data_IF_319804139754
#
_entry.id   IF_319804139754
#
_cell.length_a   1.000
_cell.length_b   1.000
_cell.length_c   1.000
_cell.angle_alpha   90.00
_cell.angle_beta   90.00
_cell.angle_gamma   90.00
#
_symmetry.space_group_name_H-M   'P 1'
#
loop_
_entity.id
_entity.type
_entity.pdbx_description
1 polymer ?
#
# COMPACT_ATOMS: atom_id res chain seq x y z
N UNK A 1 -6.87 7.60 -7.11
CA UNK A 1 -6.28 8.59 -7.94
C UNK A 1 -6.28 8.22 -9.47
N UNK A 2 -7.16 8.69 -9.94
CA UNK A 2 -6.89 8.62 -11.79
C UNK A 2 -6.77 10.01 -11.78
N UNK A 3 -6.82 9.96 -13.68
CA UNK A 3 -6.05 11.39 -14.40
C UNK A 3 -7.31 12.48 -13.89
N UNK A 4 -8.16 12.27 -13.88
CA UNK A 4 -9.08 13.45 -14.04
C UNK A 4 -9.37 14.29 -12.79
N UNK A 5 -9.04 13.25 -11.31
CA UNK A 5 -8.79 14.17 -10.46
C UNK A 5 -7.81 14.61 -10.12
N UNK A 6 -6.69 13.59 -10.31
CA UNK A 6 -5.14 14.36 -9.99
C UNK A 6 -5.38 16.11 -11.13
N UNK A 7 -5.64 15.96 -12.17
CA UNK A 7 -5.95 17.61 -13.13
C UNK A 7 -6.44 18.20 -12.29
N UNK A 8 -7.95 17.91 -11.19
CA UNK A 8 -8.24 18.49 -10.21
C UNK A 8 -7.81 18.97 -9.16
N UNK A 9 -6.56 18.25 -8.88
CA UNK A 9 -6.05 18.85 -7.89
C UNK A 9 -4.64 19.83 -7.85
N UNK A 10 -3.97 19.26 -9.40
CA UNK A 10 -3.44 20.49 -9.75
C UNK A 10 -3.54 21.58 -10.03
N UNK A 11 -4.89 21.65 -10.41
CA UNK A 11 -5.59 23.15 -10.55
C UNK A 11 -6.67 23.91 -10.00
N UNK A 12 -6.21 23.52 -8.39
CA UNK A 12 -7.03 23.68 -6.84
C UNK A 12 -6.24 25.10 -7.06
N UNK A 13 -6.91 26.12 -7.13
CA UNK A 13 -6.73 27.49 -6.77
C UNK A 13 -7.25 27.74 -5.30
N UNK A 14 -8.46 27.14 -4.88
CA UNK A 14 -9.28 27.57 -3.75
C UNK A 14 -8.58 26.98 -2.32
N UNK A 15 -8.95 25.14 -2.38
CA UNK A 15 -8.98 24.70 -1.34
C UNK A 15 -7.51 24.25 -0.65
N UNK A 16 -6.65 24.39 -1.78
CA UNK A 16 -5.21 24.27 -1.25
C UNK A 16 -4.86 25.62 -0.44
N UNK A 17 -4.88 26.66 -1.58
CA UNK A 17 -4.61 27.47 -0.35
C UNK A 17 -5.21 28.35 0.81
N UNK A 18 -6.59 27.58 0.77
CA UNK A 18 -7.00 27.62 2.48
C UNK A 18 -6.77 26.55 2.95
N UNK A 19 -6.38 25.62 2.61
CA UNK A 19 -5.67 24.17 3.59
C UNK A 19 -4.12 24.71 3.85
N UNK A 20 -3.27 25.63 3.15
CA UNK A 20 -2.19 26.08 3.83
C UNK A 20 -2.32 27.49 4.74
N UNK A 21 -3.35 28.21 4.73
CA UNK A 21 -3.64 29.52 5.54
C UNK A 21 -4.35 29.08 6.63
N UNK A 22 -4.82 27.69 6.75
CA UNK A 22 -5.37 27.36 8.34
C UNK A 22 -5.27 25.95 8.75
N UNK A 23 -4.02 25.33 7.73
CA UNK A 23 -3.26 24.01 8.81
C UNK A 23 -1.38 24.64 8.85
N UNK A 24 -1.13 24.73 10.24
CA UNK A 24 0.23 25.15 10.15
C UNK A 24 1.12 23.44 10.36
N UNK A 25 0.46 22.78 10.84
CA UNK A 25 1.30 21.17 11.43
C UNK A 25 1.22 20.21 10.33
N UNK A 26 0.04 20.65 9.54
CA UNK A 26 -0.54 19.37 8.32
C UNK A 26 0.45 18.96 7.08
N UNK A 27 0.17 17.59 7.07
CA UNK A 27 1.28 17.30 6.01
C UNK A 27 0.30 17.00 4.65
N UNK A 28 0.38 17.86 3.62
CA UNK A 28 -0.22 18.03 2.57
C UNK A 28 -1.03 16.51 1.99
N UNK A 29 -0.35 15.50 1.28
CA UNK A 29 -0.41 14.28 1.13
C UNK A 29 -1.21 13.42 2.41
N UNK A 30 -0.74 13.36 3.26
CA UNK A 30 -1.97 13.10 4.35
C UNK A 30 -3.24 13.52 4.55
N UNK A 31 -3.16 15.30 4.73
CA UNK A 31 -4.86 15.65 5.40
C UNK A 31 -5.14 16.47 4.01
N UNK A 32 -4.60 16.91 3.11
CA UNK A 32 -5.13 17.72 2.08
C UNK A 32 -5.90 17.05 0.80
N UNK A 33 -5.14 15.96 0.67
CA UNK A 33 -5.36 15.38 -0.54
C UNK A 33 -7.09 14.36 0.37
N UNK A 34 -6.81 13.83 1.12
CA UNK A 34 -8.07 12.79 1.78
C UNK A 34 -9.07 14.01 2.03
N UNK A 35 -8.72 15.21 2.50
CA UNK A 35 -9.69 16.33 2.81
C UNK A 35 -10.62 16.31 1.59
N UNK A 36 -9.80 16.93 0.37
CA UNK A 36 -10.17 17.71 -0.63
C UNK A 36 -11.35 16.51 -1.34
N UNK A 37 -11.28 15.44 -1.45
CA UNK A 37 -11.63 14.36 -2.02
C UNK A 37 -12.96 14.08 -1.40
N UNK A 38 -12.88 13.66 -0.36
CA UNK A 38 -14.01 13.45 0.92
C UNK A 38 -14.72 14.88 0.68
N UNK A 39 -15.05 15.99 0.52
CA UNK A 39 -15.46 16.93 0.42
C UNK A 39 -16.18 17.02 -0.94
N UNK A 40 -15.02 16.93 -2.38
CA UNK A 40 -15.78 17.17 -2.98
C UNK A 40 -16.35 15.94 -4.25
N UNK A 41 -15.47 14.30 -3.59
CA UNK A 41 -15.69 13.51 -4.59
C UNK A 41 -15.92 12.20 -3.21
N UNK A 42 -16.82 12.47 -2.61
CA UNK A 42 -16.96 11.04 -1.56
C UNK A 42 -17.20 10.14 -2.93
N UNK A 43 -18.22 9.75 -3.68
CA UNK A 43 -18.02 9.03 -4.36
C UNK A 43 -17.19 8.05 -5.07
N UNK A 44 -16.38 8.81 -5.02
CA UNK A 44 -15.37 8.83 -5.93
C UNK A 44 -13.63 8.24 -4.97
N UNK A 45 -14.19 7.93 -3.35
CA UNK A 45 -13.13 7.39 -2.38
C UNK A 45 -14.13 5.82 -2.22
N UNK A 46 -12.90 5.13 -2.21
CA UNK A 46 -12.84 3.82 -1.30
C UNK A 46 -12.75 3.41 -0.15
N UNK A 47 -12.43 4.65 0.55
CA UNK A 47 -12.33 4.85 1.86
C UNK A 47 -11.18 3.50 2.48
N UNK A 48 -10.28 3.43 1.24
CA UNK A 48 -9.54 2.37 1.54
C UNK A 48 -7.98 2.65 0.63
N UNK A 49 -7.07 1.89 1.05
CA UNK A 49 -5.82 2.30 0.01
C UNK A 49 -5.79 0.69 -0.43
N UNK A 50 -4.73 1.03 -1.30
CA UNK A 50 -4.18 -0.41 -2.07
C UNK A 50 -2.74 -0.93 -1.70
N UNK A 51 -2.35 -0.61 -0.04
CA UNK A 51 -1.20 -0.78 0.65
C UNK A 51 -1.57 -1.19 1.47
N UNK A 52 -1.10 -2.30 2.20
CA UNK A 52 -0.68 -2.68 3.41
C UNK A 52 0.06 -2.05 4.31
N UNK A 53 -0.19 -1.75 5.39
CA UNK A 53 0.68 -0.95 6.49
C UNK A 53 0.55 -1.96 7.49
N UNK A 54 1.36 -2.00 8.54
CA UNK A 54 1.21 -2.51 9.82
C UNK A 54 1.57 -1.37 11.05
N UNK A 55 0.43 -0.98 11.27
CA UNK A 55 0.31 0.20 12.52
C UNK A 55 0.16 -0.21 13.96
N UNK A 56 0.59 -1.68 14.23
CA UNK A 56 0.08 -2.14 15.86
C UNK A 56 1.20 -1.96 16.33
N UNK A 57 2.61 -1.35 15.96
CA UNK A 57 3.97 -0.59 16.95
C UNK A 57 3.23 0.61 17.55
N UNK A 58 2.66 1.55 16.98
CA UNK A 58 2.10 2.99 17.37
C UNK A 58 3.32 3.83 16.67
N UNK A 59 2.83 5.11 17.17
CA UNK A 59 4.13 6.12 16.80
C UNK A 59 3.82 6.68 15.22
N UNK A 60 4.46 7.56 14.82
CA UNK A 60 4.38 8.64 13.94
C UNK A 60 4.41 7.59 12.59
N UNK A 61 5.26 6.20 12.91
CA UNK A 61 5.92 5.40 11.82
C UNK A 61 5.07 3.97 11.70
N UNK A 62 4.95 3.56 10.73
CA UNK A 62 4.77 1.97 10.80
C UNK A 62 5.56 1.31 10.72
N UNK A 63 5.47 -0.48 11.03
CA UNK A 63 6.42 -1.05 11.81
C UNK A 63 7.11 -1.28 10.30
N UNK A 64 8.30 -1.78 10.42
CA UNK A 64 9.56 -2.11 9.41
C UNK A 64 10.02 -3.65 9.77
N UNK A 65 9.82 -4.14 8.31
CA UNK A 65 9.96 -5.78 8.24
C UNK A 65 11.55 -6.29 7.82
N UNK A 66 12.14 -7.10 8.47
CA UNK A 66 13.37 -7.19 8.59
C UNK A 66 13.62 -8.68 7.14
N UNK A 67 14.79 -9.23 6.98
CA UNK A 67 14.93 -10.29 6.33
C UNK A 67 14.59 -11.33 6.95
N UNK A 68 14.44 -11.67 8.30
CA UNK A 68 13.78 -13.15 9.12
C UNK A 68 12.38 -12.59 9.00
N UNK A 69 12.15 -11.98 9.14
CA UNK A 69 9.97 -11.57 9.07
C UNK A 69 9.52 -11.69 7.97
N UNK A 70 10.25 -11.79 6.88
CA UNK A 70 9.93 -12.25 5.62
C UNK A 70 9.46 -13.18 5.71
N UNK A 71 8.42 -13.73 5.88
CA UNK A 71 7.76 -15.14 5.27
C UNK A 71 6.45 -15.28 4.25
N UNK A 72 6.59 -16.45 3.77
CA UNK A 72 5.22 -16.56 2.44
C UNK A 72 3.64 -16.54 3.29
N UNK A 73 4.01 -16.34 4.72
CA UNK A 73 2.48 -16.85 5.02
C UNK A 73 2.69 -14.88 5.46
N UNK A 74 3.34 -14.13 5.89
CA UNK A 74 3.24 -13.20 6.15
C UNK A 74 2.45 -12.01 4.60
N UNK A 75 3.58 -12.49 3.49
CA UNK A 75 3.63 -11.97 2.41
C UNK A 75 1.85 -12.13 1.75
N UNK A 76 1.08 -13.56 2.17
CA UNK A 76 -0.20 -14.11 1.71
C UNK A 76 -1.07 -13.14 2.76
N UNK A 77 -0.70 -12.95 3.88
CA UNK A 77 -1.36 -12.34 4.98
C UNK A 77 -1.57 -10.88 4.42
N UNK A 78 -0.84 -10.09 4.26
CA UNK A 78 -0.90 -8.55 3.56
C UNK A 78 -1.20 -8.19 2.43
N UNK A 79 -1.54 -9.68 1.34
CA UNK A 79 -2.04 -9.52 0.31
C UNK A 79 -3.61 -9.54 0.17
N UNK A 80 -4.49 -10.63 1.84
CA UNK A 80 -5.69 -10.80 2.06
C UNK A 80 -6.16 -10.25 2.73
N UNK A 81 -5.52 -9.46 3.31
CA UNK A 81 -5.46 -8.48 4.35
C UNK A 81 -5.89 -9.09 5.69
N UNK A 82 -5.36 -10.30 5.92
CA UNK A 82 -5.74 -10.91 7.57
C UNK A 82 -4.11 -11.96 7.80
N UNK A 83 -3.90 -12.35 8.92
CA UNK A 83 -2.81 -13.49 8.94
C UNK A 83 -3.96 -14.73 8.97
N UNK A 84 -5.17 -14.51 8.34
CA UNK A 84 -5.66 -15.58 8.33
C UNK A 84 -5.93 -15.92 6.65
N UNK A 85 -5.94 -17.12 6.04
CA UNK A 85 -5.93 -17.40 5.13
C UNK A 85 -7.94 -16.68 4.43
N UNK A 86 -8.31 -17.28 4.98
CA UNK A 86 -9.76 -17.02 5.24
C UNK A 86 -10.49 -15.77 5.29
N UNK A 87 -9.36 -14.27 4.73
CA UNK A 87 -9.90 -12.86 4.68
C UNK A 87 -10.61 -12.38 3.25
N UNK A 88 -11.84 -12.29 3.28
CA UNK A 88 -12.18 -11.72 1.79
C UNK A 88 -12.38 -9.99 2.03
N UNK A 89 -12.08 -9.16 1.30
CA UNK A 89 -12.76 -7.71 0.93
C UNK A 89 -13.67 -7.37 0.05
N UNK A 90 -14.12 -6.27 0.20
CA UNK A 90 -14.92 -5.79 -0.67
C UNK A 90 -13.96 -4.58 -1.65
N UNK A 91 -14.08 -4.98 -2.99
CA UNK A 91 -13.71 -4.12 -4.08
C UNK A 91 -14.86 -4.00 -4.90
N UNK A 92 -15.53 -2.42 -4.82
CA UNK A 92 -16.58 -2.54 -6.39
C UNK A 92 -17.77 -2.87 -5.78
N UNK A 93 -18.13 -3.25 -4.77
CA UNK A 93 -19.36 -3.98 -4.72
C UNK A 93 -18.86 -5.89 -4.56
N UNK A 94 -17.82 -6.05 -4.93
CA UNK A 94 -17.47 -7.38 -4.99
C UNK A 94 -16.75 -8.05 -4.23
N UNK A 95 -16.70 -9.48 -4.00
CA UNK A 95 -16.04 -9.93 -3.04
C UNK A 95 -14.61 -10.21 -3.51
N UNK A 96 -13.41 -10.40 -2.94
CA UNK A 96 -12.28 -10.76 -3.49
C UNK A 96 -11.24 -10.72 -2.47
N UNK A 97 -9.84 -11.79 -2.97
CA UNK A 97 -9.27 -12.44 -1.66
C UNK A 97 -7.94 -11.46 -1.46
N UNK A 98 -8.14 -10.47 -2.96
CA UNK A 98 -6.74 -9.54 -3.03
C UNK A 98 -6.97 -8.56 -2.32
N UNK A 99 -6.90 -7.99 -1.39
CA UNK A 99 -7.17 -6.98 -0.68
C UNK A 99 -6.22 -5.93 -0.69
N UNK A 100 -4.75 -5.90 -1.08
CA UNK A 100 -3.65 -4.87 -0.92
C UNK A 100 -2.71 -5.66 -2.33
N UNK A 101 -2.50 -5.00 -3.15
CA UNK A 101 -1.46 -4.81 -4.15
C UNK A 101 0.19 -4.72 -3.41
N UNK A 102 0.17 -3.67 -2.54
CA UNK A 102 1.59 -3.19 -2.29
C UNK A 102 1.79 -3.54 -0.65
N UNK A 103 2.75 -3.32 -0.22
CA UNK A 103 2.85 -3.44 1.28
C UNK A 103 4.15 -2.78 1.74
N UNK A 104 4.54 -2.19 2.75
CA UNK A 104 5.07 -1.51 3.45
C UNK A 104 5.27 -1.81 5.03
N UNK A 105 6.82 -1.41 5.80
CA UNK A 105 8.03 -0.99 5.16
C UNK A 105 9.10 -2.29 5.33
N UNK A 106 9.63 -2.24 4.27
CA UNK A 106 10.58 -3.12 4.26
C UNK A 106 12.26 -3.19 4.15
N UNK A 107 13.38 -3.74 5.32
CA UNK A 107 14.44 -2.90 5.41
C UNK A 107 15.09 -3.56 4.24
N UNK A 108 16.52 -3.05 4.13
CA UNK A 108 17.58 -3.52 2.79
C UNK A 108 17.11 -4.74 3.02
N UNK A 109 18.07 -5.18 3.57
CA UNK A 109 18.15 -6.88 4.12
C UNK A 109 17.12 -7.62 3.58
N UNK A 110 16.03 -6.94 3.58
CA UNK A 110 14.25 -8.13 2.93
C UNK A 110 14.59 -8.15 1.78
N UNK A 111 15.28 -7.58 0.68
CA UNK A 111 15.42 -7.64 -0.46
C UNK A 111 15.38 -9.26 -1.07
N UNK A 112 16.16 -9.69 -0.85
CA UNK A 112 16.54 -11.26 -1.80
C UNK A 112 15.29 -12.20 -0.93
N UNK A 113 14.71 -11.81 0.28
CA UNK A 113 13.54 -13.04 0.53
C UNK A 113 12.56 -12.54 -0.11
N UNK A 114 11.78 -11.46 -0.23
CA UNK A 114 11.28 -10.50 -1.34
C UNK A 114 11.21 -11.39 -2.56
N UNK A 115 12.21 -11.28 -3.55
CA UNK A 115 12.64 -12.08 -4.30
C UNK A 115 12.18 -13.26 -4.43
N UNK A 116 12.61 -13.93 -4.07
CA UNK A 116 12.56 -15.50 -3.27
C UNK A 116 11.44 -15.97 -3.44
N UNK A 117 10.17 -15.29 -2.85
CA UNK A 117 9.00 -15.71 -2.87
C UNK A 117 8.03 -15.19 -3.47
N UNK A 118 8.47 -14.23 -4.29
CA UNK A 118 7.54 -13.11 -4.94
C UNK A 118 7.05 -14.24 -6.05
N UNK A 119 7.63 -15.15 -7.17
CA UNK A 119 7.01 -16.29 -8.06
C UNK A 119 5.56 -16.73 -7.08
N UNK A 120 6.00 -17.56 -5.49
CA UNK A 120 4.92 -18.08 -5.20
C UNK A 120 4.05 -17.42 -5.04
N UNK A 121 3.98 -16.11 -4.10
CA UNK A 121 2.66 -15.39 -4.11
C UNK A 121 1.90 -14.48 -5.26
N UNK A 122 3.45 -13.74 -6.28
CA UNK A 122 2.43 -13.40 -6.99
C UNK A 122 1.95 -14.17 -8.32
N UNK A 123 2.18 -15.42 -8.49
CA UNK A 123 1.71 -16.11 -9.29
C UNK A 123 2.01 -15.99 -10.66
N UNK A 124 3.69 -15.77 -10.81
CA UNK A 124 4.23 -14.75 -11.91
C UNK A 124 4.61 -16.52 -12.34
N UNK A 125 4.47 -16.68 -13.81
CA UNK A 125 5.07 -18.03 -14.83
C UNK A 125 6.57 -17.87 -14.30
N UNK A 126 7.09 -18.97 -13.39
CA UNK A 126 8.59 -18.89 -13.62
C UNK A 126 9.59 -18.81 -14.89
N UNK A 127 9.98 -17.73 -15.39
CA UNK A 127 10.99 -17.73 -16.65
C UNK A 127 12.37 -17.39 -16.11
N UNK A 128 12.46 -17.48 -15.01
CA UNK A 128 14.02 -17.34 -14.29
C UNK A 128 14.06 -18.57 -13.64
N UNK A 129 15.33 -19.06 -14.58
CA UNK A 129 16.06 -20.06 -13.65
C UNK A 129 17.20 -19.31 -13.31
N UNK A 130 16.84 -18.89 -11.87
CA UNK A 130 17.87 -18.54 -11.33
C UNK A 130 18.97 -19.63 -10.92
N UNK A 131 19.82 -20.05 -12.09
CA UNK A 131 21.06 -20.20 -11.80
C UNK A 131 21.67 -19.11 -10.53
N UNK A 132 21.79 -19.69 -9.29
CA UNK A 132 22.79 -19.00 -8.73
C UNK A 132 23.80 -20.33 -9.19
N UNK A 133 24.89 -19.02 -9.76
CA UNK A 133 26.21 -18.96 -9.87
C UNK A 133 26.75 -18.33 -8.26
N UNK A 134 26.64 -19.23 -7.59
CA UNK A 134 27.60 -19.44 -5.98
C UNK A 134 28.67 -20.10 -7.12
N UNK A 135 29.94 -19.56 -7.80
CA UNK A 135 30.88 -20.09 -7.64
C UNK A 135 31.68 -19.26 -6.90
N UNK A 136 32.13 -20.73 -6.11
CA UNK A 136 33.61 -20.37 -5.01
C UNK A 136 33.71 -19.18 -3.74
#
# INVERSE_FOLDING_TARGET
MDRSLAIFVISDDLYFPLFQRHCGSCIADEHYLPTLVSVRFPRRSANRSLTWVDWSKGGPHPARFGRKEVTVELLEGMRNGSSSSSSTCNYNGRSTRVCFLFARKFLPGSLSRLLRFAPRIMGFKQRFNYRAVIEQ
#
